data_IF_527009664335
#
_entry.id   IF_527009664335
#
_cell.length_a   1.000
_cell.length_b   1.000
_cell.length_c   1.000
_cell.angle_alpha   90.00
_cell.angle_beta   90.00
_cell.angle_gamma   90.00
#
_symmetry.space_group_name_H-M   'P 1'
#
loop_
_entity.id
_entity.type
_entity.pdbx_description
1 polymer ?
#
# COMPACT_ATOMS: atom_id res chain seq x y z
N UNK A 1 -7.04 -4.47 -31.25
CA UNK A 1 -5.63 -4.42 -30.76
C UNK A 1 -5.71 -5.15 -29.60
N UNK A 2 -4.82 -6.04 -29.04
CA UNK A 2 -4.89 -6.67 -27.52
C UNK A 2 -4.34 -5.51 -26.92
N UNK A 3 -4.60 -5.70 -25.73
CA UNK A 3 -4.42 -4.79 -24.66
C UNK A 3 -3.23 -5.29 -23.73
N UNK A 4 -3.12 -4.50 -22.56
CA UNK A 4 -2.01 -4.62 -21.51
C UNK A 4 -3.00 -4.67 -20.24
N UNK A 5 -3.49 -5.50 -19.42
CA UNK A 5 -4.05 -5.26 -18.02
C UNK A 5 -3.30 -4.68 -16.67
N UNK A 6 -3.34 -3.88 -16.17
CA UNK A 6 -2.67 -3.12 -15.41
C UNK A 6 -3.73 -2.59 -14.16
N UNK A 7 -3.38 -3.58 -12.91
CA UNK A 7 -3.56 -3.28 -11.70
C UNK A 7 -3.10 -2.37 -10.76
N UNK A 8 -3.97 -1.40 -10.65
CA UNK A 8 -3.20 0.28 -10.05
C UNK A 8 -4.16 0.32 -8.85
N UNK A 9 -3.73 1.89 -8.49
CA UNK A 9 -3.91 2.08 -7.36
C UNK A 9 -2.74 3.01 -6.25
N UNK A 10 -1.91 2.47 -7.16
CA UNK A 10 -0.64 3.38 -6.16
C UNK A 10 0.27 4.48 -6.97
N UNK A 11 1.38 5.24 -7.10
CA UNK A 11 1.81 6.18 -7.37
C UNK A 11 2.60 5.26 -8.81
N UNK A 12 3.06 3.87 -8.66
CA UNK A 12 3.92 3.01 -9.50
C UNK A 12 3.34 2.80 -10.53
N UNK A 13 1.62 2.17 -10.14
CA UNK A 13 0.81 2.67 -11.36
C UNK A 13 0.16 3.18 -11.98
N UNK A 14 0.13 4.82 -11.28
CA UNK A 14 0.52 6.04 -12.39
C UNK A 14 1.07 6.30 -13.19
N UNK A 15 2.16 6.13 -12.55
CA UNK A 15 3.28 5.90 -13.49
C UNK A 15 2.96 5.24 -15.13
N UNK A 16 2.98 3.89 -14.57
CA UNK A 16 3.23 3.00 -16.08
C UNK A 16 1.78 3.67 -16.58
N UNK A 17 0.74 3.64 -16.06
CA UNK A 17 -0.55 4.76 -16.91
C UNK A 17 -0.25 5.73 -17.70
N UNK A 18 0.57 6.24 -17.36
CA UNK A 18 0.50 7.19 -17.84
C UNK A 18 2.47 7.26 -19.22
N UNK A 19 2.73 6.30 -18.88
CA UNK A 19 3.80 5.32 -19.70
C UNK A 19 3.26 4.62 -20.77
N UNK A 20 1.92 4.09 -20.95
CA UNK A 20 1.03 3.08 -21.32
C UNK A 20 0.11 4.14 -22.68
N UNK A 21 0.23 5.28 -22.32
CA UNK A 21 -1.11 6.58 -22.50
C UNK A 21 0.54 7.10 -24.04
N UNK A 22 1.76 7.38 -22.70
CA UNK A 22 2.90 8.22 -23.95
C UNK A 22 3.39 7.16 -24.56
N UNK A 23 3.09 6.02 -24.53
CA UNK A 23 3.63 4.99 -25.76
C UNK A 23 2.68 4.45 -26.67
N UNK A 24 1.53 4.93 -27.02
CA UNK A 24 0.33 5.09 -27.50
C UNK A 24 -0.17 3.67 -27.09
N UNK A 25 0.09 2.98 -26.25
CA UNK A 25 -0.05 0.85 -25.96
C UNK A 25 -1.49 0.88 -24.95
N UNK A 26 -2.69 0.39 -25.81
CA UNK A 26 -3.64 0.16 -25.36
C UNK A 26 -3.83 -0.69 -23.91
N UNK A 27 -4.68 -0.06 -22.93
CA UNK A 27 -4.39 -0.99 -21.54
C UNK A 27 -5.86 -0.96 -20.98
N UNK A 28 -6.02 -1.57 -20.18
CA UNK A 28 -6.77 -1.62 -19.14
C UNK A 28 -6.54 -1.30 -17.48
N UNK A 29 -6.59 -0.08 -17.15
CA UNK A 29 -6.47 0.00 -15.92
C UNK A 29 -7.40 -0.09 -14.72
N UNK A 30 -7.15 -1.11 -13.99
CA UNK A 30 -8.39 -1.39 -13.26
C UNK A 30 -8.05 -0.70 -11.52
N UNK A 31 -8.49 -0.19 -10.80
CA UNK A 31 -8.75 0.31 -9.51
C UNK A 31 -9.91 0.27 -8.46
N UNK A 32 -8.98 -0.13 -7.49
CA UNK A 32 -9.95 -0.10 -6.66
C UNK A 32 -10.97 0.07 -5.86
N UNK A 33 -10.98 1.68 -6.34
CA UNK A 33 -11.63 3.04 -5.48
C UNK A 33 -11.90 3.89 -6.36
N UNK A 34 -12.78 5.03 -6.11
CA UNK A 34 -12.84 6.00 -7.01
C UNK A 34 -12.15 7.16 -6.64
N UNK A 35 -11.27 7.27 -5.48
CA UNK A 35 -10.14 8.33 -5.32
C UNK A 35 -9.10 7.42 -6.13
N UNK A 36 -8.81 6.19 -6.42
CA UNK A 36 -7.77 5.92 -7.18
C UNK A 36 -8.02 6.20 -8.76
N UNK A 37 -9.31 6.08 -8.88
CA UNK A 37 -10.00 6.62 -10.26
C UNK A 37 -9.94 7.93 -10.55
N UNK A 38 -9.90 9.01 -9.64
CA UNK A 38 -9.65 10.57 -9.60
C UNK A 38 -8.64 11.01 -10.00
N UNK A 39 -7.54 10.18 -9.52
CA UNK A 39 -6.00 10.68 -9.77
C UNK A 39 -5.74 10.01 -11.39
N UNK A 40 -6.47 9.13 -12.03
CA UNK A 40 -6.43 9.00 -13.48
C UNK A 40 -7.45 9.86 -13.96
N UNK A 41 -7.99 10.80 -14.02
CA UNK A 41 -9.04 11.22 -14.16
C UNK A 41 -8.32 12.42 -15.49
N UNK A 42 -7.61 11.98 -16.15
CA UNK A 42 -6.78 12.38 -17.70
C UNK A 42 -7.37 11.92 -18.59
N UNK A 43 -8.20 12.39 -19.58
CA UNK A 43 -8.60 12.53 -20.80
C UNK A 43 -7.50 11.30 -21.40
N UNK A 44 -7.25 9.85 -21.24
CA UNK A 44 -6.26 8.91 -21.61
C UNK A 44 -7.06 8.82 -22.67
N UNK A 45 -6.24 8.40 -24.24
CA UNK A 45 -6.66 7.84 -25.78
C UNK A 45 -6.89 6.55 -25.72
N UNK A 46 -5.74 6.18 -25.12
CA UNK A 46 -5.21 5.00 -25.13
C UNK A 46 -5.55 4.04 -24.04
N UNK A 47 -6.18 4.42 -22.89
CA UNK A 47 -6.38 3.48 -21.43
C UNK A 47 -8.21 3.44 -21.46
N UNK A 48 -8.04 2.56 -20.89
CA UNK A 48 -9.83 2.61 -20.71
C UNK A 48 -9.71 2.34 -18.43
N UNK A 49 -10.02 3.08 -18.02
CA UNK A 49 -9.92 3.03 -16.20
C UNK A 49 -11.47 2.39 -16.32
N UNK A 50 -10.67 1.30 -15.27
CA UNK A 50 -11.96 0.54 -14.24
C UNK A 50 -11.91 0.74 -12.93
N UNK A 51 -13.29 1.25 -12.27
CA UNK A 51 -13.15 1.36 -11.27
C UNK A 51 -13.77 -0.06 -10.51
N UNK A 52 -13.62 -0.78 -9.36
CA UNK A 52 -13.89 -1.83 -8.52
C UNK A 52 -12.96 -2.79 -8.23
N UNK A 53 -13.35 -3.21 -6.93
CA UNK A 53 -12.77 -4.32 -6.31
C UNK A 53 -12.80 -5.90 -7.12
N UNK A 54 -12.15 -6.28 -7.61
CA UNK A 54 -12.88 -7.61 -8.60
C UNK A 54 -11.99 -8.19 -7.49
N UNK A 55 -13.52 -9.92 -7.51
CA UNK A 55 -12.55 -10.92 -7.12
C UNK A 55 -11.94 -11.60 -8.15
N UNK A 56 -11.35 -12.90 -7.89
CA UNK A 56 -10.84 -13.61 -8.69
C UNK A 56 -11.56 -14.18 -10.25
N UNK A 57 -13.06 -14.53 -9.86
CA UNK A 57 -13.71 -15.12 -11.12
C UNK A 57 -14.33 -13.65 -11.91
N UNK A 58 -14.26 -12.96 -11.19
CA UNK A 58 -14.24 -11.62 -12.16
C UNK A 58 -13.05 -10.87 -13.19
N UNK A 59 -12.17 -11.33 -12.35
CA UNK A 59 -11.18 -10.94 -13.13
C UNK A 59 -10.43 -12.14 -14.75
N UNK A 60 -10.65 -13.59 -14.24
CA UNK A 60 -11.13 -14.59 -14.90
C UNK A 60 -11.73 -13.99 -16.04
N UNK A 61 -13.21 -13.31 -15.55
CA UNK A 61 -14.15 -13.24 -16.44
C UNK A 61 -13.68 -12.27 -17.69
N UNK A 62 -13.04 -10.66 -16.77
CA UNK A 62 -12.18 -9.91 -17.64
C UNK A 62 -11.56 -10.77 -18.32
N UNK A 63 -10.40 -11.28 -18.24
CA UNK A 63 -9.08 -11.87 -19.12
C UNK A 63 -9.97 -12.84 -20.23
N UNK A 64 -10.83 -13.78 -20.13
CA UNK A 64 -11.46 -14.45 -21.26
C UNK A 64 -12.26 -13.11 -21.99
N UNK A 65 -12.90 -11.90 -21.74
CA UNK A 65 -13.54 -11.30 -22.52
C UNK A 65 -12.46 -10.38 -23.49
N UNK A 66 -11.26 -9.80 -22.41
CA UNK A 66 -10.30 -9.19 -23.44
C UNK A 66 -9.33 -9.49 -23.88
N UNK A 67 -8.87 -10.61 -23.41
CA UNK A 67 -7.62 -11.60 -24.04
C UNK A 67 -6.64 -10.47 -23.94
N UNK A 68 -5.70 -10.30 -22.99
CA UNK A 68 -5.04 -9.09 -23.08
C UNK A 68 -3.45 -9.88 -22.81
N UNK A 69 -2.34 -9.25 -23.61
CA UNK A 69 -1.30 -9.60 -23.83
C UNK A 69 -0.22 -10.28 -22.14
N UNK A 70 -0.40 -9.31 -21.26
CA UNK A 70 -0.19 -9.44 -19.90
C UNK A 70 -0.98 -8.90 -19.20
N UNK A 71 -0.44 -9.25 -17.52
CA UNK A 71 -1.23 -8.69 -16.65
C UNK A 71 -0.16 -7.85 -15.66
N UNK A 72 -0.40 -6.81 -15.56
CA UNK A 72 0.82 -6.11 -14.04
C UNK A 72 0.20 -5.71 -13.37
N UNK A 73 0.96 -6.52 -11.97
CA UNK A 73 0.21 -6.25 -10.66
C UNK A 73 1.35 -4.67 -10.08
N UNK A 74 0.62 -3.74 -10.10
CA UNK A 74 0.99 -2.51 -9.27
C UNK A 74 0.24 -2.19 -7.89
N UNK A 75 -0.46 -2.87 -7.74
CA UNK A 75 -1.18 -2.97 -6.53
C UNK A 75 -0.41 -2.68 -4.86
N UNK A 76 -0.55 -2.59 -3.83
CA UNK A 76 -0.16 -2.13 -2.94
C UNK A 76 0.12 -3.16 -2.25
N UNK A 77 1.57 -3.35 -1.66
CA UNK A 77 2.43 -4.60 -1.32
C UNK A 77 1.87 -5.11 -0.20
N UNK A 78 1.01 -4.63 0.46
CA UNK A 78 0.46 -4.86 1.65
C UNK A 78 -1.17 -5.70 1.17
N UNK A 79 -1.66 -5.63 -0.42
CA UNK A 79 -2.22 -6.19 -0.42
C UNK A 79 -2.63 -7.53 -1.14
N UNK A 80 -2.14 -8.14 -0.25
CA UNK A 80 -1.68 -9.75 -0.64
C UNK A 80 -3.00 -10.52 -1.47
N UNK A 81 -4.12 -10.41 -0.73
CA UNK A 81 -5.34 -10.87 -0.97
C UNK A 81 -5.40 -10.66 -2.59
N UNK A 82 -5.53 -9.13 -3.15
CA UNK A 82 -5.88 -9.66 -4.50
C UNK A 82 -4.65 -9.39 -5.48
N UNK A 83 -3.35 -9.46 -4.87
CA UNK A 83 -2.00 -9.15 -5.79
C UNK A 83 -2.16 -11.65 -5.94
N UNK A 84 -2.80 -12.34 -5.21
CA UNK A 84 -2.95 -13.53 -5.09
C UNK A 84 -3.94 -13.96 -6.01
N UNK A 85 -5.12 -13.28 -6.12
CA UNK A 85 -6.43 -13.01 -6.58
C UNK A 85 -5.78 -12.92 -8.18
N UNK A 86 -4.90 -12.19 -8.32
CA UNK A 86 -4.59 -11.75 -9.65
C UNK A 86 -3.40 -12.85 -10.86
N UNK A 87 -2.65 -13.26 -9.62
CA UNK A 87 -1.61 -14.22 -9.75
C UNK A 87 -2.22 -15.44 -10.50
N UNK A 88 -3.37 -16.01 -9.66
CA UNK A 88 -4.01 -17.84 -9.38
C UNK A 88 -5.04 -17.26 -10.74
N UNK A 89 -5.63 -15.95 -11.19
CA UNK A 89 -6.03 -15.45 -12.32
C UNK A 89 -5.57 -15.69 -13.41
N UNK A 90 -4.07 -15.23 -13.63
CA UNK A 90 -3.65 -14.99 -15.09
C UNK A 90 -2.66 -16.60 -15.32
N UNK A 91 -2.83 -17.90 -14.00
CA UNK A 91 -2.24 -18.96 -13.89
C UNK A 91 -3.26 -19.79 -14.64
N UNK A 92 -4.69 -19.51 -13.81
CA UNK A 92 -5.41 -19.85 -14.67
C UNK A 92 -5.87 -19.92 -15.80
N UNK A 93 -5.72 -18.67 -16.66
CA UNK A 93 -6.13 -17.71 -17.70
C UNK A 93 -5.02 -18.09 -18.65
N UNK A 94 -3.46 -18.75 -18.11
CA UNK A 94 -2.42 -18.76 -19.26
C UNK A 94 -1.69 -17.30 -19.86
N UNK A 95 -2.36 -16.25 -18.88
CA UNK A 95 -1.88 -15.36 -19.86
C UNK A 95 -0.14 -14.67 -18.50
N UNK A 96 0.59 -14.40 -18.95
CA UNK A 96 1.96 -13.26 -18.84
C UNK A 96 1.63 -12.95 -17.67
N UNK A 97 2.10 -12.80 -16.23
CA UNK A 97 2.07 -12.36 -14.69
C UNK A 97 3.06 -11.47 -14.38
N UNK A 98 3.19 -10.17 -14.14
CA UNK A 98 4.64 -9.55 -14.41
C UNK A 98 3.81 -8.65 -12.68
N UNK A 99 4.35 -8.35 -11.84
CA UNK A 99 4.43 -7.58 -10.74
C UNK A 99 5.58 -6.45 -10.54
N UNK A 100 5.20 -5.43 -10.33
CA UNK A 100 6.47 -4.21 -9.60
C UNK A 100 6.73 -4.14 -8.25
N UNK A 101 7.86 -4.39 -8.58
CA UNK A 101 8.78 -3.84 -7.05
C UNK A 101 8.99 -2.39 -7.14
N UNK A 102 8.96 -2.66 -5.81
CA UNK A 102 9.77 -1.18 -5.16
C UNK A 102 10.99 -1.76 -4.28
N UNK A 103 12.05 -0.39 -4.42
CA UNK A 103 12.83 -0.59 -3.54
C UNK A 103 12.34 -0.66 -2.08
N UNK A 104 13.31 -1.70 -0.83
CA UNK A 104 13.36 -1.11 -0.02
C UNK A 104 13.91 -0.36 0.04
N UNK A 105 13.16 0.53 1.28
CA UNK A 105 14.36 1.77 2.21
C UNK A 105 14.27 1.26 3.73
N UNK A 106 15.54 0.89 4.07
CA UNK A 106 15.83 0.87 5.62
C UNK A 106 16.38 1.96 6.38
N UNK A 107 15.88 2.60 7.00
CA UNK A 107 16.23 2.91 8.21
C UNK A 107 16.72 2.73 9.20
N UNK A 108 18.27 3.56 9.98
CA UNK A 108 19.23 3.13 11.03
C UNK A 108 18.42 3.65 12.49
N UNK A 109 18.17 2.89 13.01
CA UNK A 109 17.60 2.99 14.71
C UNK A 109 16.51 2.39 14.84
N UNK A 110 16.10 1.77 14.00
CA UNK A 110 14.76 0.97 13.54
C UNK A 110 14.33 0.16 13.99
N UNK A 111 13.25 -1.14 14.90
CA UNK A 111 13.06 -2.55 14.69
C UNK A 111 12.73 -3.03 13.87
N UNK A 112 13.10 -3.75 13.12
CA UNK A 112 11.93 -4.32 11.95
C UNK A 112 11.57 -6.07 12.16
N UNK A 113 10.22 -6.17 11.76
CA UNK A 113 9.61 -7.09 12.11
C UNK A 113 8.85 -7.42 10.60
N UNK A 114 8.47 -8.60 10.46
CA UNK A 114 7.56 -9.24 9.24
C UNK A 114 6.57 -9.03 9.56
N UNK A 115 6.37 -10.69 10.95
CA UNK A 115 5.34 -10.70 11.66
C UNK A 115 4.41 -9.46 12.41
N UNK A 116 3.49 -9.27 12.26
CA UNK A 116 2.76 -8.79 13.86
C UNK A 116 2.46 -8.95 14.87
N UNK A 117 2.77 -10.38 15.45
CA UNK A 117 3.00 -11.24 16.68
C UNK A 117 3.59 -10.64 17.47
N UNK A 118 5.29 -11.04 16.42
CA UNK A 118 6.37 -10.39 16.86
C UNK A 118 6.73 -9.01 17.29
N UNK A 119 5.84 -8.11 16.70
CA UNK A 119 5.70 -6.75 16.56
C UNK A 119 5.33 -6.61 18.19
N UNK A 120 4.27 -7.29 18.10
CA UNK A 120 3.28 -7.14 19.21
C UNK A 120 3.68 -7.66 20.50
N UNK A 121 5.06 -8.86 20.73
CA UNK A 121 5.38 -9.22 21.73
C UNK A 121 6.76 -8.11 22.29
N UNK A 122 7.26 -7.33 21.19
CA UNK A 122 8.38 -6.31 21.42
C UNK A 122 7.27 -4.90 22.38
N UNK A 123 5.92 -4.70 21.90
CA UNK A 123 5.50 -3.73 21.93
C UNK A 123 5.29 -4.05 23.57
N UNK A 124 4.79 -5.41 23.75
CA UNK A 124 4.56 -5.16 25.42
C UNK A 124 5.52 -5.14 26.32
N UNK A 125 7.18 -4.95 25.85
CA UNK A 125 8.02 -4.26 26.65
C UNK A 125 8.30 -3.20 26.39
N UNK A 126 7.89 -2.34 25.80
CA UNK A 126 8.05 -0.65 25.42
C UNK A 126 6.50 0.20 26.94
N UNK A 127 6.90 1.07 27.40
CA UNK A 127 6.32 2.40 27.88
C UNK A 127 5.83 3.51 27.02
N UNK A 128 4.64 4.12 27.74
CA UNK A 128 4.47 5.83 26.78
C UNK A 128 2.97 5.33 25.79
N UNK A 129 2.97 6.17 25.01
CA UNK A 129 2.05 6.25 24.12
C UNK A 129 2.54 5.67 22.72
N UNK A 130 1.90 4.77 22.21
CA UNK A 130 2.20 4.27 20.82
C UNK A 130 1.78 4.88 19.93
N UNK A 131 2.24 5.52 18.88
CA UNK A 131 1.31 6.14 17.88
C UNK A 131 1.70 5.26 16.75
N UNK A 132 0.51 4.58 16.14
CA UNK A 132 0.22 3.73 15.31
C UNK A 132 -0.05 4.45 14.10
N UNK A 133 1.13 4.12 12.84
CA UNK A 133 0.32 4.53 11.49
C UNK A 133 0.57 3.09 10.24
N UNK A 134 0.12 1.68 11.13
CA UNK A 134 -0.26 0.78 10.16
C UNK A 134 -1.24 0.54 9.47
N UNK A 135 -2.78 1.68 9.62
CA UNK A 135 -3.50 1.60 9.27
C UNK A 135 -4.64 0.63 9.96
N UNK A 136 -5.71 0.47 9.43
CA UNK A 136 -7.09 -0.01 10.26
C UNK A 136 -7.04 -1.74 10.32
N UNK A 137 -6.22 -2.02 9.40
CA UNK A 137 -6.49 -3.62 9.16
C UNK A 137 -5.59 -4.13 10.33
N UNK A 138 -4.95 -3.56 11.35
CA UNK A 138 -3.88 -4.38 11.91
C UNK A 138 -4.13 -3.75 13.42
N UNK A 139 -5.11 -2.64 13.39
CA UNK A 139 -5.41 -2.32 14.95
C UNK A 139 -5.88 -3.38 15.72
N UNK A 140 -6.83 -4.44 15.10
CA UNK A 140 -7.34 -5.08 16.34
C UNK A 140 -6.15 -6.00 16.87
N UNK A 141 -4.85 -6.02 16.03
CA UNK A 141 -3.65 -6.77 17.11
C UNK A 141 -3.00 -6.04 18.37
N UNK A 142 -3.17 -4.53 18.74
CA UNK A 142 -3.23 -4.17 19.47
C UNK A 142 -3.87 -4.58 20.76
N UNK A 143 -5.06 -5.25 20.45
CA UNK A 143 -6.06 -5.93 21.56
C UNK A 143 -4.98 -6.88 22.51
N UNK A 144 -3.80 -7.40 22.02
CA UNK A 144 -3.19 -8.07 22.67
C UNK A 144 -2.00 -7.35 23.95
N UNK A 145 -1.78 -6.17 23.79
CA UNK A 145 -1.05 -5.33 24.79
C UNK A 145 -1.99 -5.19 26.22
N UNK A 146 -1.16 -4.67 26.94
CA UNK A 146 -1.70 -4.42 28.22
C UNK A 146 -2.16 -3.07 28.27
N UNK A 147 -3.40 -2.59 28.43
CA UNK A 147 -3.77 -1.04 28.75
C UNK A 147 -3.92 -0.39 27.13
N UNK A 148 -3.48 -1.43 26.22
CA UNK A 148 -3.55 -0.34 24.75
C UNK A 148 -4.79 0.86 24.18
N UNK A 149 -6.02 0.74 25.60
CA UNK A 149 -7.43 1.87 24.96
C UNK A 149 -6.32 3.00 26.02
N UNK A 150 -5.06 3.35 26.34
CA UNK A 150 -4.97 4.41 26.93
C UNK A 150 -3.57 4.40 26.08
N UNK A 151 -2.72 3.65 26.17
CA UNK A 151 -1.46 3.72 24.80
C UNK A 151 -1.86 3.97 23.98
N UNK A 152 -2.64 3.53 22.87
CA UNK A 152 -2.98 4.03 21.60
C UNK A 152 -3.39 4.74 21.20
N UNK A 153 -3.01 5.48 20.09
CA UNK A 153 -3.13 6.80 19.37
C UNK A 153 -3.11 5.63 17.64
N UNK A 154 -4.18 5.89 16.94
CA UNK A 154 -4.06 5.38 15.79
C UNK A 154 -4.42 6.44 14.49
N UNK A 155 -3.24 6.12 13.83
CA UNK A 155 -3.61 7.16 12.40
C UNK A 155 -4.04 6.82 11.16
N UNK A 156 -5.28 6.79 10.71
CA UNK A 156 -5.91 6.35 9.98
C UNK A 156 -6.28 6.65 8.70
N UNK A 157 -6.74 6.24 7.40
CA UNK A 157 -7.38 7.11 6.59
C UNK A 157 -8.87 7.02 6.92
N UNK A 158 -9.49 8.44 6.42
CA UNK A 158 -10.88 9.03 6.80
C UNK A 158 -11.56 8.89 6.29
N UNK A 159 -12.35 7.05 6.34
CA UNK A 159 -13.24 6.23 5.71
C UNK A 159 -14.19 5.49 6.76
N UNK A 160 -15.11 5.33 6.14
CA UNK A 160 -16.04 4.54 7.52
C UNK A 160 -15.16 3.20 7.93
N UNK A 161 -14.95 2.35 7.43
CA UNK A 161 -13.99 1.23 7.64
C UNK A 161 -12.98 1.42 8.65
N UNK A 162 -11.98 2.33 8.44
CA UNK A 162 -11.29 2.63 9.42
C UNK A 162 -11.75 3.01 10.76
N UNK A 163 -12.78 3.81 10.79
CA UNK A 163 -13.45 4.40 11.57
C UNK A 163 -14.29 3.31 12.53
N UNK A 164 -15.02 2.64 12.23
CA UNK A 164 -15.62 1.27 12.54
C UNK A 164 -14.30 0.73 13.28
N UNK A 165 -13.31 0.03 13.03
CA UNK A 165 -11.98 -0.38 13.22
C UNK A 165 -11.94 0.17 14.80
N UNK A 166 -11.38 1.89 14.47
CA UNK A 166 -11.12 2.21 15.94
C UNK A 166 -12.20 2.19 16.79
N UNK A 167 -13.43 2.11 16.34
CA UNK A 167 -14.67 2.35 17.42
C UNK A 167 -14.26 0.57 18.15
N UNK A 168 -14.56 -0.36 17.72
CA UNK A 168 -14.24 -1.56 17.64
C UNK A 168 -13.28 -2.11 18.98
N UNK A 169 -12.03 -1.16 18.62
CA UNK A 169 -11.13 -0.69 19.86
C UNK A 169 -11.31 0.31 21.06
N UNK A 170 -12.70 0.36 21.24
CA UNK A 170 -12.78 1.34 21.94
C UNK A 170 -12.23 2.58 21.96
N UNK A 171 -11.10 2.82 20.90
CA UNK A 171 -10.46 4.27 21.18
C UNK A 171 -11.52 5.55 20.42
N UNK A 172 -11.22 6.68 21.52
CA UNK A 172 -11.95 8.07 21.43
C UNK A 172 -11.05 8.85 21.50
N UNK A 173 -12.13 9.88 20.80
CA UNK A 173 -11.39 11.44 20.67
C UNK A 173 -9.96 11.35 20.19
N UNK A 174 -8.99 12.14 20.92
CA UNK A 174 -7.52 12.08 20.63
C UNK A 174 -6.78 10.79 20.06
N UNK A 175 -7.58 9.73 20.05
CA UNK A 175 -6.66 8.92 19.96
C UNK A 175 -7.03 7.95 18.62
N UNK A 176 -7.82 8.96 17.82
CA UNK A 176 -8.04 8.48 16.60
C UNK A 176 -7.82 9.78 15.69
N UNK A 177 -7.06 9.58 15.07
CA UNK A 177 -6.24 10.82 13.76
C UNK A 177 -6.78 10.31 12.91
N UNK A 178 -7.80 10.62 11.92
CA UNK A 178 -8.51 10.41 10.61
C UNK A 178 -8.16 10.82 9.83
N UNK A 179 -6.68 11.31 8.75
CA UNK A 179 -6.00 11.73 7.75
C UNK A 179 -5.65 11.11 6.71
N UNK A 180 -5.28 11.79 5.87
CA UNK A 180 -5.20 11.08 4.26
C UNK A 180 -3.67 11.87 4.37
N UNK A 181 -2.52 11.33 4.43
CA UNK A 181 -1.15 11.24 3.75
C UNK A 181 -0.66 11.40 2.05
N UNK A 182 0.46 11.36 1.86
CA UNK A 182 1.71 11.76 3.09
C UNK A 182 1.83 13.20 3.45
N UNK A 183 2.45 12.92 4.29
CA UNK A 183 2.59 14.38 5.40
C UNK A 183 4.49 14.83 5.58
N UNK A 184 4.71 15.84 5.89
CA UNK A 184 6.01 16.49 6.17
C UNK A 184 6.40 16.01 7.15
N UNK A 185 7.92 16.07 7.42
CA UNK A 185 8.56 15.81 8.63
C UNK A 185 7.99 16.48 9.61
N UNK A 186 7.65 18.00 9.30
CA UNK A 186 7.45 18.65 10.68
C UNK A 186 5.78 18.29 11.01
N UNK A 187 5.14 18.13 10.48
CA UNK A 187 3.86 17.73 10.19
C UNK A 187 3.88 16.48 11.27
N UNK A 188 4.26 15.39 10.82
CA UNK A 188 4.85 14.05 11.28
C UNK A 188 5.14 14.53 12.51
N UNK A 189 6.27 15.10 12.73
CA UNK A 189 7.00 15.81 14.50
C UNK A 189 5.96 16.55 15.46
N UNK A 190 5.15 17.48 14.53
CA UNK A 190 3.97 18.20 15.62
C UNK A 190 3.12 16.65 16.34
N UNK A 191 2.49 16.69 15.47
CA UNK A 191 1.81 15.04 15.63
C UNK A 191 2.60 14.76 16.94
N UNK A 192 3.33 13.95 16.77
CA UNK A 192 3.75 13.12 17.99
C UNK A 192 4.43 13.76 19.45
N UNK A 193 4.86 15.21 19.19
CA UNK A 193 5.04 15.91 20.62
C UNK A 193 3.83 16.39 21.29
N UNK A 194 2.61 16.42 20.18
CA UNK A 194 1.18 17.05 20.88
C UNK A 194 0.50 15.64 21.77
N UNK A 195 0.64 14.37 21.36
CA UNK A 195 0.64 13.11 21.44
C UNK A 195 1.52 12.43 22.57
N UNK A 196 2.31 13.60 22.76
CA UNK A 196 3.78 12.50 23.85
C UNK A 196 4.13 11.34 23.51
N UNK A 197 3.98 10.89 21.95
CA UNK A 197 4.51 9.77 21.81
C UNK A 197 6.00 8.61 22.22
N UNK A 198 5.93 7.64 22.77
CA UNK A 198 7.16 7.34 22.74
C UNK A 198 7.54 6.31 21.72
N UNK A 199 6.48 6.00 21.30
CA UNK A 199 6.57 4.32 20.41
C UNK A 199 6.22 4.75 18.92
N UNK A 200 6.73 4.97 17.81
CA UNK A 200 6.20 4.59 16.58
C UNK A 200 6.67 3.50 15.88
N UNK A 201 4.83 2.97 15.59
CA UNK A 201 4.60 1.58 14.59
C UNK A 201 4.04 1.97 13.28
N UNK A 202 5.08 1.74 12.48
CA UNK A 202 4.57 1.92 10.71
C UNK A 202 4.60 0.78 10.17
N UNK A 203 4.37 1.01 8.82
CA UNK A 203 4.69 -0.22 7.99
C UNK A 203 5.64 0.93 6.87
N UNK A 204 7.11 -0.38 6.08
CA UNK A 204 7.83 -0.06 5.22
C UNK A 204 7.00 0.39 4.03
N UNK A 205 6.43 1.73 3.90
CA UNK A 205 5.40 1.45 2.88
C UNK A 205 6.01 2.51 1.69
N UNK A 206 7.83 2.70 2.02
CA UNK A 206 8.50 3.45 0.71
C UNK A 206 8.64 5.01 0.41
N UNK A 207 9.25 5.24 -0.16
CA UNK A 207 9.28 7.27 -0.23
C UNK A 207 7.92 7.53 -0.56
N UNK A 208 7.20 7.21 -1.47
CA UNK A 208 5.94 7.44 -1.79
C UNK A 208 4.88 7.18 -0.65
N UNK A 209 5.11 6.79 0.44
CA UNK A 209 3.90 6.77 1.29
C UNK A 209 4.67 7.32 2.51
N UNK A 210 5.68 8.09 2.48
CA UNK A 210 6.23 9.67 3.57
C UNK A 210 6.67 8.62 4.69
N UNK A 211 7.68 7.45 4.13
CA UNK A 211 8.37 6.49 5.31
C UNK A 211 9.24 7.12 5.91
N UNK A 212 10.39 7.98 4.80
CA UNK A 212 11.40 8.62 5.49
C UNK A 212 11.17 9.67 6.49
N UNK A 213 10.11 10.30 6.12
CA UNK A 213 9.58 11.86 6.81
C UNK A 213 9.10 11.14 7.81
N UNK A 214 8.14 9.90 8.01
CA UNK A 214 7.65 9.45 9.14
C UNK A 214 8.94 9.12 9.95
N UNK A 215 9.96 8.41 10.13
CA UNK A 215 10.88 7.92 10.78
C UNK A 215 12.14 9.09 10.98
N UNK A 216 12.12 10.15 10.04
CA UNK A 216 13.12 11.29 11.00
C UNK A 216 12.45 12.01 11.48
N UNK A 217 11.19 12.20 11.80
CA UNK A 217 10.30 12.83 12.72
C UNK A 217 10.16 12.48 13.82
N UNK A 218 10.30 10.71 14.09
CA UNK A 218 10.24 10.31 15.22
C UNK A 218 11.83 10.12 15.80
N UNK A 219 12.72 10.08 15.27
CA UNK A 219 13.97 10.02 15.37
C UNK A 219 14.57 11.52 15.92
N UNK A 220 14.10 12.46 15.34
CA UNK A 220 14.04 14.26 16.04
C UNK A 220 13.00 13.92 17.25
N UNK A 221 11.97 13.22 18.03
CA UNK A 221 11.60 12.88 18.89
C UNK A 221 12.27 12.20 19.90
N UNK A 222 13.27 11.40 19.77
CA UNK A 222 13.85 10.24 20.30
C UNK A 222 12.96 9.45 21.16
N UNK A 223 12.15 9.29 19.83
CA UNK A 223 10.81 8.06 20.10
C UNK A 223 11.46 6.61 19.31
N UNK A 224 11.29 5.31 20.26
CA UNK A 224 11.40 4.11 20.16
C UNK A 224 10.30 3.95 18.49
N UNK A 225 11.39 3.39 17.29
CA UNK A 225 10.71 2.97 16.09
C UNK A 225 10.57 1.44 15.99
N UNK A 226 9.49 1.07 15.55
CA UNK A 226 9.25 -0.08 15.19
C UNK A 226 8.50 -0.17 13.75
N UNK A 227 8.53 -1.09 12.57
CA UNK A 227 8.89 -0.78 10.91
C UNK A 227 8.45 -2.54 11.04
N UNK A 228 6.94 -2.28 10.82
CA UNK A 228 6.20 -3.63 9.67
C UNK A 228 7.12 -3.77 8.78
N UNK A 229 7.60 -4.73 8.27
CA UNK A 229 8.23 -4.95 7.05
C UNK A 229 6.78 -5.27 6.38
N UNK A 230 6.93 -5.44 4.55
CA UNK A 230 6.48 -5.96 3.41
C UNK A 230 6.61 -6.88 2.93
N UNK A 231 5.57 -7.77 2.71
CA UNK A 231 5.94 -9.12 2.42
C UNK A 231 7.08 -9.27 1.37
N UNK A 232 7.79 -10.37 1.13
CA UNK A 232 9.34 -10.79 0.24
C UNK A 232 7.84 -10.83 -0.73
N UNK A 233 8.36 -9.93 -2.23
CA UNK A 233 7.74 -10.68 -3.20
C UNK A 233 9.28 -11.15 -3.62
N UNK A 234 9.75 -12.40 -4.42
CA UNK A 234 10.70 -13.56 -4.71
C UNK A 234 11.18 -12.94 -5.75
N UNK A 235 10.23 -12.72 -6.78
CA UNK A 235 10.16 -11.93 -8.36
C UNK A 235 9.04 -10.91 -8.85
N UNK A 236 9.77 -10.04 -9.86
CA UNK A 236 9.26 -8.94 -9.99
C UNK A 236 10.68 -7.98 -10.70
N UNK A 237 9.54 -6.55 -11.10
CA UNK A 237 10.66 -5.96 -12.04
C UNK A 237 10.25 -4.56 -11.05
N UNK A 238 11.41 -4.03 -10.76
CA UNK A 238 11.28 -2.30 -10.87
C UNK A 238 11.01 -1.56 -11.89
N UNK A 239 10.40 -0.34 -11.94
CA UNK A 239 9.18 0.21 -12.19
C UNK A 239 9.82 0.70 -13.94
N UNK A 240 11.43 1.02 -13.84
CA UNK A 240 12.33 1.23 -15.52
C UNK A 240 12.56 -0.24 -15.96
N UNK A 241 12.45 -1.14 -15.56
CA UNK A 241 12.61 -2.75 -15.98
C UNK A 241 11.30 -3.10 -16.86
N UNK A 242 10.31 -2.79 -15.61
CA UNK A 242 8.58 -3.01 -16.16
C UNK A 242 8.08 -2.18 -17.52
N UNK A 243 8.97 -1.33 -17.42
CA UNK A 243 8.77 -0.17 -18.63
C UNK A 243 9.33 -0.90 -20.02
N UNK A 244 10.60 -1.61 -19.64
CA UNK A 244 11.39 -1.93 -20.85
C UNK A 244 10.27 -3.55 -21.17
N UNK A 245 10.09 -4.20 -20.31
CA UNK A 245 9.12 -5.88 -20.11
C UNK A 245 8.37 -5.14 -21.61
N UNK A 246 7.32 -4.01 -20.92
CA UNK A 246 6.12 -3.64 -21.58
C UNK A 246 6.80 -3.36 -23.27
N UNK A 247 7.40 -2.66 -23.31
CA UNK A 247 8.34 -2.63 -24.88
C UNK A 247 8.64 -3.94 -25.40
N UNK A 248 9.19 -4.83 -24.92
CA UNK A 248 9.36 -5.75 -25.52
C UNK A 248 7.70 -6.83 -26.02
N UNK A 249 7.19 -6.81 -25.20
CA UNK A 249 6.23 -7.87 -24.59
C UNK A 249 5.28 -7.26 -26.44
N UNK A 250 4.69 -5.49 -26.61
CA UNK A 250 4.52 -5.24 -28.15
C UNK A 250 4.79 -4.99 -28.91
N UNK A 251 6.55 -5.53 -29.05
CA UNK A 251 7.38 -5.81 -30.24
C UNK A 251 7.21 -7.38 -30.95
N UNK A 252 6.81 -7.97 -29.52
CA UNK A 252 6.54 -10.13 -29.99
C UNK A 252 5.24 -10.00 -30.55
N UNK A 253 4.78 -8.95 -30.88
CA UNK A 253 3.06 -9.24 -31.57
C UNK A 253 3.25 -9.09 -32.98
#
# INVERSE_FOLDING_TARGET
MKKIFLFGGTTEGRLLADFLETQQIPAIVFVATSYGESLLQRQYRWLEVRCGRLQKEEMLWQMAQEQPLAVIDATHPYAAVVTENIRTACEIAGIAYYQVLRPREKAANCHYFTAVSDLMQWLQKTEGIIFSTLGSKELCSFQLLPQYEKRLVARVLPNQEALEQCAKLHLKGRQVIAVQGPFSRELNRQMFLDWQAAVLVTKESGKNGGFSEKIAAAQDCGMEIAVLERPQIEHGLLLEEMEQQILQIMHEQ
#
